data_IF_460250971618
#
_entry.id   IF_460250971618
#
_cell.length_a   1.000
_cell.length_b   1.000
_cell.length_c   1.000
_cell.angle_alpha   90.00
_cell.angle_beta   90.00
_cell.angle_gamma   90.00
#
_symmetry.space_group_name_H-M   'P 1'
#
loop_
_entity.id
_entity.type
_entity.pdbx_description
1 polymer ?
#
# COMPACT_ATOMS: atom_id res chain seq x y z
N UNK A 1 4.79 -5.04 27.29
CA UNK A 1 3.89 -5.30 25.73
C UNK A 1 4.50 -6.52 25.48
N UNK A 2 4.02 -7.66 25.05
CA UNK A 2 4.54 -8.57 23.89
C UNK A 2 4.36 -8.21 22.46
N UNK A 3 5.48 -8.59 22.13
CA UNK A 3 5.38 -7.95 20.46
C UNK A 3 4.14 -9.19 19.87
N UNK A 4 3.59 -10.19 19.88
CA UNK A 4 2.85 -10.71 19.90
C UNK A 4 1.15 -9.95 20.28
N UNK A 5 0.81 -9.34 21.45
CA UNK A 5 -0.35 -8.48 21.78
C UNK A 5 -0.22 -7.12 21.10
N UNK A 6 0.75 -6.56 21.11
CA UNK A 6 1.15 -5.56 19.89
C UNK A 6 0.79 -5.85 18.33
N UNK A 7 1.20 -6.84 17.90
CA UNK A 7 0.82 -7.31 16.60
C UNK A 7 -0.89 -7.83 16.25
N UNK A 8 -1.27 -8.02 17.19
CA UNK A 8 -2.52 -8.26 17.45
C UNK A 8 -3.43 -7.13 17.49
N UNK A 9 -3.22 -6.39 17.93
CA UNK A 9 -4.24 -4.87 18.52
C UNK A 9 -3.79 -4.02 17.42
N UNK A 10 -3.09 -3.76 16.18
CA UNK A 10 -2.72 -3.45 15.08
C UNK A 10 -3.34 -4.68 13.99
N UNK A 11 -3.99 -5.76 14.48
CA UNK A 11 -4.74 -6.58 13.60
C UNK A 11 -6.09 -6.14 13.65
N UNK A 12 -6.36 -5.51 14.85
CA UNK A 12 -7.71 -5.08 15.07
C UNK A 12 -8.50 -3.82 14.89
N UNK A 13 -6.95 -2.80 14.13
CA UNK A 13 -7.74 -1.50 13.94
C UNK A 13 -7.81 -1.70 12.39
N UNK A 14 -8.66 -0.74 12.28
CA UNK A 14 -8.72 0.10 10.58
C UNK A 14 -7.62 0.04 10.02
N UNK A 15 -7.75 -1.30 8.88
CA UNK A 15 -7.03 -1.85 7.53
C UNK A 15 -6.46 -0.33 6.68
N UNK A 16 -5.98 -0.17 5.87
CA UNK A 16 -5.62 0.51 4.53
C UNK A 16 -6.45 0.01 3.82
N UNK A 17 -7.41 1.05 3.24
CA UNK A 17 -8.58 0.99 2.17
C UNK A 17 -8.20 1.95 1.03
N UNK A 18 -7.23 1.47 0.23
CA UNK A 18 -6.51 2.64 -0.32
C UNK A 18 -6.06 3.86 -0.60
N UNK A 19 -6.86 5.18 -1.13
CA UNK A 19 -6.73 6.39 -1.08
C UNK A 19 -7.36 6.76 -0.03
N UNK A 20 -8.57 6.45 -0.06
CA UNK A 20 -9.63 6.78 1.15
C UNK A 20 -9.37 7.01 2.17
N UNK A 21 -8.60 6.48 3.09
CA UNK A 21 -8.17 6.68 4.37
C UNK A 21 -6.72 6.66 4.51
N UNK A 22 -5.95 6.60 3.30
CA UNK A 22 -4.06 6.48 3.32
C UNK A 22 -3.85 7.59 3.95
N UNK A 23 -3.98 9.04 4.28
CA UNK A 23 -3.96 10.03 5.16
C UNK A 23 -3.98 9.51 6.16
N UNK A 24 -4.63 9.08 7.10
CA UNK A 24 -5.40 8.97 8.28
C UNK A 24 -4.61 8.00 8.98
N UNK A 25 -4.64 6.92 7.98
CA UNK A 25 -3.51 5.70 8.11
C UNK A 25 -2.18 5.82 8.34
N UNK A 26 -1.77 6.42 7.32
CA UNK A 26 0.09 6.99 7.13
C UNK A 26 0.08 7.68 8.59
N UNK A 27 -0.53 8.90 9.04
CA UNK A 27 -0.37 9.44 10.33
C UNK A 27 -0.15 7.89 11.54
N UNK A 28 -1.05 7.19 11.41
CA UNK A 28 -1.48 6.26 12.90
C UNK A 28 0.12 5.29 12.70
N UNK A 29 0.20 4.62 11.38
CA UNK A 29 1.47 4.03 11.11
C UNK A 29 3.03 5.01 11.41
N UNK A 30 2.69 5.88 11.12
CA UNK A 30 4.31 6.72 11.43
C UNK A 30 3.97 6.87 13.06
N UNK A 31 2.92 6.75 13.75
CA UNK A 31 3.20 7.05 15.52
C UNK A 31 3.47 5.70 15.77
N UNK A 32 2.88 4.38 15.23
CA UNK A 32 3.04 3.19 15.86
C UNK A 32 4.54 2.73 14.99
N UNK A 33 5.31 3.18 14.52
CA UNK A 33 6.43 2.65 13.98
C UNK A 33 7.47 3.47 14.55
N UNK A 34 7.16 4.55 15.19
CA UNK A 34 7.72 5.73 15.80
C UNK A 34 7.90 4.99 17.34
N UNK A 35 7.01 4.60 17.98
CA UNK A 35 6.44 4.14 19.47
C UNK A 35 8.03 2.95 19.34
N UNK A 36 7.17 1.95 18.14
CA UNK A 36 8.57 0.43 17.91
C UNK A 36 9.98 1.16 17.97
N UNK A 37 9.94 2.57 17.87
CA UNK A 37 11.34 2.76 17.52
C UNK A 37 12.27 1.93 15.87
N UNK A 38 11.06 1.52 15.00
CA UNK A 38 11.21 1.28 13.58
C UNK A 38 11.21 1.90 12.57
N UNK A 39 10.45 3.57 12.62
CA UNK A 39 9.87 4.50 11.65
C UNK A 39 11.34 4.38 10.34
N UNK A 40 12.53 4.55 11.10
CA UNK A 40 13.84 5.37 10.26
C UNK A 40 13.93 4.14 9.28
N UNK A 41 13.46 2.86 9.60
CA UNK A 41 13.20 1.29 8.81
C UNK A 41 12.29 1.81 7.71
N UNK A 42 11.04 1.81 8.20
CA UNK A 42 10.26 2.32 7.05
C UNK A 42 10.23 3.06 5.98
N UNK A 43 11.25 4.20 6.63
CA UNK A 43 11.64 5.82 5.37
C UNK A 43 12.72 5.14 5.22
N UNK A 44 13.41 4.52 5.33
CA UNK A 44 14.61 4.06 4.37
C UNK A 44 15.49 4.79 4.71
N UNK A 45 15.35 6.03 5.53
CA UNK A 45 16.58 6.81 6.03
C UNK A 45 17.46 6.27 7.84
N UNK A 46 18.56 7.14 7.47
CA UNK A 46 19.66 7.19 8.66
C UNK A 46 19.58 5.22 9.24
N UNK A 47 19.03 5.01 10.18
CA UNK A 47 19.44 3.72 10.21
C UNK A 47 18.33 2.85 9.71
N UNK A 48 17.87 2.88 8.70
CA UNK A 48 16.58 2.35 7.88
C UNK A 48 17.54 2.31 6.50
N UNK A 49 18.86 2.52 6.53
CA UNK A 49 19.57 2.41 5.12
C UNK A 49 20.29 1.12 5.02
N UNK A 50 19.92 0.27 3.89
CA UNK A 50 20.17 -1.08 3.63
C UNK A 50 21.99 -1.22 4.02
N UNK A 51 22.46 -1.77 4.68
CA UNK A 51 23.72 -1.92 4.57
C UNK A 51 24.44 -2.62 3.54
N UNK A 52 25.32 -1.76 2.78
CA UNK A 52 26.10 -2.33 1.73
C UNK A 52 27.14 -3.61 2.26
N UNK A 53 27.77 -3.65 3.31
CA UNK A 53 28.69 -4.48 3.62
C UNK A 53 27.87 -5.35 4.41
N UNK A 54 28.36 -7.21 4.82
CA UNK A 54 27.14 -7.68 5.64
C UNK A 54 28.34 -9.43 5.15
N UNK A 55 28.33 -10.12 6.81
CA UNK A 55 28.77 -11.47 6.51
C UNK A 55 27.47 -12.77 5.37
N UNK A 56 27.94 -13.39 5.12
CA UNK A 56 26.98 -14.43 4.30
C UNK A 56 25.66 -14.72 4.93
N UNK A 57 26.32 -15.14 6.38
CA UNK A 57 25.30 -15.48 7.36
C UNK A 57 24.43 -15.05 8.05
N UNK A 58 24.50 -13.53 7.53
CA UNK A 58 23.84 -12.29 8.37
C UNK A 58 22.19 -12.47 7.41
N UNK A 59 22.99 -12.30 6.37
CA UNK A 59 21.22 -12.45 5.80
C UNK A 59 20.40 -13.70 5.90
N UNK A 60 20.90 -14.64 6.54
CA UNK A 60 19.91 -15.73 6.96
C UNK A 60 19.20 -15.58 8.59
N UNK A 61 19.89 -14.40 8.96
CA UNK A 61 19.43 -13.66 10.16
C UNK A 61 20.43 -14.36 11.56
N UNK A 62 21.35 -14.97 11.25
CA UNK A 62 22.78 -15.28 11.93
C UNK A 62 24.05 -14.25 12.09
N UNK A 63 23.93 -13.98 12.97
CA UNK A 63 25.22 -13.24 12.91
C UNK A 63 25.35 -12.39 14.83
N UNK A 64 26.34 -11.42 14.60
CA UNK A 64 25.86 -10.76 16.43
C UNK A 64 25.15 -10.05 16.33
N UNK A 65 24.00 -9.60 17.29
CA UNK A 65 23.42 -8.43 17.57
C UNK A 65 23.76 -7.23 17.75
N UNK A 66 25.18 -7.23 17.80
CA UNK A 66 25.84 -6.10 17.78
C UNK A 66 26.24 -5.47 15.69
N UNK A 67 25.93 -6.44 15.34
CA UNK A 67 26.17 -6.40 13.74
C UNK A 67 25.45 -5.35 13.10
N UNK A 68 25.61 -4.03 12.47
CA UNK A 68 24.90 -2.90 11.68
C UNK A 68 23.92 -3.68 10.45
N UNK A 69 24.29 -4.89 9.86
CA UNK A 69 23.64 -5.99 8.95
C UNK A 69 22.57 -6.46 10.04
N UNK A 70 22.45 -7.46 10.83
CA UNK A 70 21.26 -8.18 12.04
C UNK A 70 20.96 -7.03 12.55
N UNK A 71 20.88 -6.00 12.83
CA UNK A 71 19.86 -4.89 13.27
C UNK A 71 19.13 -4.44 12.52
N UNK A 72 19.95 -4.24 11.40
CA UNK A 72 19.03 -3.06 10.29
C UNK A 72 17.70 -4.64 9.93
N UNK A 73 18.35 -6.22 9.76
CA UNK A 73 17.82 -6.88 9.17
C UNK A 73 16.26 -7.04 10.14
N UNK A 74 16.98 -7.37 11.35
CA UNK A 74 15.41 -7.58 12.52
C UNK A 74 14.75 -6.15 12.47
N UNK A 75 15.32 -5.02 12.28
CA UNK A 75 14.20 -4.01 12.65
C UNK A 75 13.57 -3.32 11.31
N UNK A 76 14.19 -3.64 10.47
CA UNK A 76 13.37 -3.85 8.81
C UNK A 76 12.33 -4.37 9.00
N UNK A 77 12.81 -6.44 9.24
CA UNK A 77 11.53 -7.13 9.54
C UNK A 77 10.02 -6.65 10.37
N UNK A 78 10.36 -6.29 11.49
CA UNK A 78 9.66 -5.41 12.24
C UNK A 78 8.74 -4.30 11.55
N UNK A 79 9.21 -3.40 10.89
CA UNK A 79 8.83 -2.28 10.77
C UNK A 79 8.00 -3.22 9.31
N UNK A 80 8.58 -3.54 8.43
CA UNK A 80 7.54 -5.01 7.64
C UNK A 80 6.03 -5.16 7.73
N UNK A 81 6.82 -6.00 9.56
CA UNK A 81 5.38 -6.49 9.65
C UNK A 81 4.43 -5.53 10.56
N UNK A 82 4.84 -4.44 10.60
CA UNK A 82 3.63 -3.96 11.24
C UNK A 82 3.26 -2.68 10.03
N UNK A 83 3.53 -3.05 9.04
CA UNK A 83 3.21 -2.58 7.90
C UNK A 83 2.10 -3.56 7.22
N UNK A 84 2.52 -4.40 7.33
CA UNK A 84 2.10 -5.23 6.72
C UNK A 84 0.60 -5.84 7.43
N UNK A 85 0.95 -6.06 8.51
CA UNK A 85 -0.46 -6.30 9.51
C UNK A 85 -1.39 -5.02 9.80
N UNK A 86 -1.05 -3.83 9.02
CA UNK A 86 -2.10 -3.08 9.01
C UNK A 86 -2.73 -2.34 7.49
N UNK A 87 -2.36 -3.30 6.24
CA UNK A 87 -2.74 -3.66 5.12
C UNK A 87 -4.03 -4.42 4.77
N UNK A 88 -4.97 -4.27 4.07
CA UNK A 88 -5.83 -5.30 4.10
C UNK A 88 -5.02 -6.89 2.72
N UNK A 89 -5.81 -7.81 2.21
CA UNK A 89 -5.20 -8.83 1.22
C UNK A 89 -4.42 -8.41 0.29
N UNK A 90 -5.40 -6.96 -0.89
CA UNK A 90 -5.09 -7.48 -1.80
C UNK A 90 -3.66 -6.68 -1.69
N UNK A 91 -3.65 -5.52 -0.90
CA UNK A 91 -2.39 -4.54 -0.19
C UNK A 91 -1.27 -5.28 0.15
N UNK A 92 -1.46 -6.40 0.83
CA UNK A 92 -0.51 -7.37 1.55
C UNK A 92 0.18 -8.18 0.36
N UNK A 93 -0.65 -8.63 -0.31
CA UNK A 93 0.28 -9.60 -1.77
C UNK A 93 0.97 -8.53 -2.69
N UNK A 94 0.67 -7.09 -2.58
CA UNK A 94 1.34 -6.26 -3.04
C UNK A 94 2.44 -6.13 -2.72
N UNK A 95 2.55 -5.57 -1.51
CA UNK A 95 3.71 -5.44 -1.04
C UNK A 95 4.72 -6.37 -0.33
N UNK A 96 4.19 -7.56 -0.48
CA UNK A 96 4.83 -8.72 -0.53
C UNK A 96 6.33 -8.88 -1.29
N UNK A 97 6.01 -8.60 -2.62
CA UNK A 97 6.95 -7.97 -3.63
C UNK A 97 8.42 -7.61 -3.22
N UNK A 98 8.06 -6.82 -2.00
CA UNK A 98 8.89 -5.54 -1.98
C UNK A 98 10.26 -6.15 -0.95
N UNK A 99 10.48 -6.76 0.23
CA UNK A 99 11.73 -7.43 0.80
C UNK A 99 11.63 -6.41 1.94
N UNK A 100 12.16 -5.22 1.56
CA UNK A 100 12.32 -4.04 2.10
C UNK A 100 11.19 -2.99 2.58
N UNK A 101 11.34 -3.10 4.20
CA UNK A 101 9.79 -2.05 4.74
C UNK A 101 9.86 -0.49 3.94
N UNK A 102 10.82 -0.11 3.37
CA UNK A 102 11.28 0.90 3.14
C UNK A 102 10.49 1.27 1.08
N UNK A 103 10.69 -0.02 0.78
CA UNK A 103 9.88 0.33 -0.30
C UNK A 103 8.50 -0.27 -0.22
N UNK A 104 7.91 -1.02 0.44
CA UNK A 104 6.85 -1.47 0.95
C UNK A 104 6.27 -0.17 1.49
N UNK A 105 6.42 1.00 2.29
CA UNK A 105 6.08 2.00 2.58
C UNK A 105 6.36 3.25 0.91
N UNK A 106 6.78 3.05 0.66
CA UNK A 106 7.08 3.98 -0.72
C UNK A 106 6.11 3.32 -1.92
N UNK A 107 6.20 1.74 -1.77
CA UNK A 107 5.06 1.83 -3.09
C UNK A 107 3.72 2.22 -2.74
N UNK A 108 3.29 1.93 -1.54
CA UNK A 108 2.02 2.18 -1.08
C UNK A 108 1.70 3.91 -1.01
N UNK A 109 2.94 4.72 -0.69
CA UNK A 109 3.07 6.01 -0.75
C UNK A 109 2.38 6.52 -2.47
N UNK A 110 3.38 6.21 -3.21
CA UNK A 110 3.20 6.24 -5.17
C UNK A 110 1.89 5.78 -5.25
N UNK A 111 1.00 4.42 -4.50
CA UNK A 111 -0.47 4.05 -4.94
C UNK A 111 -1.20 5.44 -4.75
N UNK A 112 -1.24 5.49 -3.56
CA UNK A 112 -2.90 6.18 -2.83
C UNK A 112 -2.53 7.71 -2.55
N UNK A 113 -1.21 8.37 -2.14
CA UNK A 113 -0.94 9.37 -1.57
C UNK A 113 -1.36 10.41 -2.68
N UNK A 114 -2.36 11.82 -2.84
CA UNK A 114 -2.94 12.41 -3.32
C UNK A 114 -4.05 11.81 -4.13
N UNK A 115 -3.82 10.45 -4.50
CA UNK A 115 -4.86 10.26 -5.20
C UNK A 115 -6.30 9.89 -4.78
N UNK A 116 -6.49 10.18 -3.69
CA UNK A 116 -8.31 9.67 -3.00
C UNK A 116 -9.03 11.40 -3.86
N UNK A 117 -8.39 12.14 -3.96
CA UNK A 117 -9.25 13.87 -4.37
C UNK A 117 -9.51 13.61 -5.53
N UNK A 118 -9.02 12.43 -6.87
CA UNK A 118 -9.50 12.28 -8.13
C UNK A 118 -10.67 11.30 -7.62
N UNK A 119 -10.82 10.31 -7.23
CA UNK A 119 -11.62 9.70 -7.20
C UNK A 119 -12.97 10.19 -6.35
N UNK A 120 -12.97 11.22 -5.18
CA UNK A 120 -14.40 11.66 -4.46
C UNK A 120 -14.55 12.45 -5.40
N UNK A 121 -13.81 13.37 -5.97
CA UNK A 121 -14.65 14.61 -6.60
C UNK A 121 -14.94 14.71 -8.91
N UNK A 122 -14.18 13.31 -8.89
CA UNK A 122 -14.45 14.00 -10.67
C UNK A 122 -14.96 11.84 -11.18
N UNK A 123 -13.84 10.90 -10.65
CA UNK A 123 -13.70 9.32 -11.03
C UNK A 123 -15.40 9.01 -11.20
N UNK A 124 -16.42 9.50 -10.26
CA UNK A 124 -17.54 8.27 -10.26
C UNK A 124 -18.50 9.84 -10.83
N UNK A 125 -18.41 11.08 -11.47
CA UNK A 125 -18.97 11.61 -12.22
C UNK A 125 -18.56 11.90 -13.57
N UNK A 126 -17.55 11.48 -13.96
CA UNK A 126 -16.82 10.83 -15.15
C UNK A 126 -17.25 9.75 -15.43
N UNK A 127 -17.29 9.16 -14.64
CA UNK A 127 -18.01 7.31 -14.68
C UNK A 127 -19.60 7.46 -14.86
N UNK A 128 -19.99 8.52 -14.22
CA UNK A 128 -21.51 8.39 -14.44
C UNK A 128 -22.02 9.33 -15.54
N UNK A 129 -21.32 9.91 -16.30
CA UNK A 129 -21.28 10.80 -17.15
C UNK A 129 -20.65 10.05 -18.69
N UNK A 130 -20.51 8.96 -18.48
CA UNK A 130 -20.41 7.82 -19.56
C UNK A 130 -21.43 7.68 -20.59
N UNK A 131 -21.56 7.96 -21.35
CA UNK A 131 -22.47 7.07 -22.61
C UNK A 131 -21.78 6.59 -23.51
N UNK A 132 -22.85 5.28 -23.58
CA UNK A 132 -22.59 4.51 -25.19
C UNK A 132 -22.93 5.39 -26.36
N UNK A 133 -22.20 5.61 -26.83
CA UNK A 133 -22.38 6.33 -28.60
C UNK A 133 -22.09 5.10 -29.32
N UNK A 134 -23.02 4.78 -29.75
CA UNK A 134 -22.99 3.23 -30.91
C UNK A 134 -22.07 3.67 -31.84
N UNK A 135 -21.84 4.91 -32.87
CA UNK A 135 -21.22 5.24 -33.69
C UNK A 135 -19.66 5.61 -33.36
N UNK A 136 -19.32 5.62 -31.93
CA UNK A 136 -17.89 5.49 -31.95
C UNK A 136 -17.69 4.73 -30.13
N UNK A 137 -17.87 3.41 -30.48
CA UNK A 137 -17.37 2.17 -29.44
C UNK A 137 -15.79 2.09 -28.86
N UNK A 138 -14.99 2.95 -30.15
CA UNK A 138 -13.63 2.98 -29.44
C UNK A 138 -13.62 4.26 -28.95
N UNK A 139 -13.73 5.41 -28.86
CA UNK A 139 -13.64 6.48 -27.92
C UNK A 139 -14.61 5.90 -26.68
N UNK A 140 -15.65 5.47 -26.80
CA UNK A 140 -15.91 5.00 -25.37
C UNK A 140 -14.95 4.14 -24.53
N UNK A 141 -14.46 2.92 -25.04
CA UNK A 141 -13.18 1.95 -24.41
C UNK A 141 -12.07 2.57 -24.19
N UNK A 142 -12.06 4.03 -24.89
CA UNK A 142 -10.51 4.53 -24.23
C UNK A 142 -10.94 5.26 -22.89
N UNK A 143 -12.02 5.97 -23.01
CA UNK A 143 -12.44 6.51 -21.88
C UNK A 143 -13.00 5.37 -20.81
N UNK A 144 -13.50 4.56 -21.04
CA UNK A 144 -14.01 3.67 -19.78
C UNK A 144 -12.82 3.52 -19.13
N UNK A 145 -11.49 2.85 -19.96
CA UNK A 145 -10.18 2.71 -19.77
C UNK A 145 -9.28 3.15 -18.97
N UNK A 146 -9.43 4.34 -19.08
CA UNK A 146 -8.87 5.37 -18.50
C UNK A 146 -9.46 5.49 -17.03
N UNK A 147 -10.76 5.92 -17.05
CA UNK A 147 -11.48 6.56 -15.33
C UNK A 147 -11.08 5.06 -14.75
N UNK A 148 -11.49 3.61 -15.09
CA UNK A 148 -11.42 2.63 -14.42
C UNK A 148 -9.97 2.26 -13.81
N UNK A 149 -8.88 2.46 -14.86
CA UNK A 149 -7.46 2.69 -14.08
C UNK A 149 -7.42 3.80 -13.35
N UNK A 150 -7.76 4.69 -13.48
CA UNK A 150 -7.61 5.91 -12.44
C UNK A 150 -8.34 5.54 -10.90
N UNK A 151 -9.14 4.55 -10.92
CA UNK A 151 -10.07 4.36 -9.66
C UNK A 151 -9.38 2.78 -9.36
N UNK A 152 -9.63 2.21 -10.20
CA UNK A 152 -8.20 0.98 -9.65
C UNK A 152 -7.00 1.47 -9.19
N UNK A 153 -6.26 2.59 -9.52
CA UNK A 153 -5.18 3.08 -9.25
C UNK A 153 -4.95 4.06 -7.77
N UNK A 154 -6.66 4.17 -7.45
CA UNK A 154 -6.71 4.63 -5.93
C UNK A 154 -7.16 3.41 -5.35
N UNK A 155 -7.20 2.17 -5.56
CA UNK A 155 -7.28 1.09 -4.64
C UNK A 155 -9.65 0.69 -4.23
N UNK A 156 -10.18 1.47 -5.99
CA UNK A 156 -11.16 1.06 -6.11
C UNK A 156 -11.23 0.05 -7.32
N UNK A 157 -11.31 -1.20 -7.65
CA UNK A 157 -11.52 -2.23 -7.89
C UNK A 157 -13.16 -1.89 -8.57
N UNK A 158 -13.28 -1.06 -9.16
CA UNK A 158 -15.16 -1.37 -10.04
C UNK A 158 -14.59 -2.67 -11.23
N UNK A 159 -15.58 -3.89 -10.95
CA UNK A 159 -15.89 -5.19 -11.29
C UNK A 159 -16.55 -4.65 -12.97
N UNK A 160 -15.64 -4.62 -13.78
CA UNK A 160 -15.83 -4.94 -15.24
C UNK A 160 -17.70 -5.36 -15.91
N UNK A 161 -18.21 -6.58 -14.98
CA UNK A 161 -19.18 -6.99 -15.18
C UNK A 161 -20.20 -6.31 -14.70
N UNK A 162 -20.32 -5.82 -13.55
CA UNK A 162 -21.36 -4.43 -13.01
C UNK A 162 -20.99 -3.29 -13.87
N UNK A 163 -20.52 -2.82 -14.26
CA UNK A 163 -20.15 -1.64 -15.33
C UNK A 163 -20.88 -2.41 -16.78
N UNK A 164 -20.66 -3.56 -17.24
CA UNK A 164 -21.40 -3.96 -18.83
C UNK A 164 -23.07 -3.77 -18.34
N UNK A 165 -23.51 -4.49 -17.42
CA UNK A 165 -24.61 -4.51 -16.60
C UNK A 165 -25.41 -3.49 -17.01
N UNK A 166 -24.96 -2.07 -16.35
CA UNK A 166 -25.65 -0.97 -16.65
C UNK A 166 -25.87 -0.34 -17.91
N UNK A 167 -24.89 -0.32 -19.02
CA UNK A 167 -25.08 -0.56 -20.36
C UNK A 167 -25.74 -1.08 -21.33
N UNK A 168 -26.29 -2.71 -20.49
CA UNK A 168 -26.86 -3.29 -21.29
C UNK A 168 -28.48 -4.20 -21.23
N UNK A 169 -28.66 -3.03 -20.04
CA UNK A 169 -30.51 -2.75 -19.59
C UNK A 169 -30.87 -1.40 -19.96
N UNK A 170 -30.18 -0.82 -21.02
CA UNK A 170 -30.95 0.26 -21.53
C UNK A 170 -31.72 0.07 -22.61
#
# INVERSE_FOLDING_TARGET
MSTERFLANLKSQEKLKGSANYLSWKRRIEQTLAQAGVLEYALGIKKGVKPITFLPNEKLGIGSRESTYIIWFTSNAQAYSIIEATCGLETVETIQLTVDASKAWKLLQNRYEGKGNYVLTKGFDDWHALSLDPEDIAAFNIRFKNINSQLSGAGLDVPLVMSMLHYLNV
#
